data_IF_336881547172
#
_entry.id   IF_336881547172
#
_cell.length_a   1.000
_cell.length_b   1.000
_cell.length_c   1.000
_cell.angle_alpha   90.00
_cell.angle_beta   90.00
_cell.angle_gamma   90.00
#
_symmetry.space_group_name_H-M   'P 1'
#
loop_
_entity.id
_entity.type
_entity.pdbx_description
1 polymer ?
#
# COMPACT_ATOMS: atom_id res chain seq x y z
N UNK A 1 -7.02 26.61 -1.35
CA UNK A 1 -5.67 26.34 -0.72
C UNK A 1 -4.47 25.65 -1.54
N UNK A 2 -3.66 26.55 -1.17
CA UNK A 2 -2.31 26.12 -2.07
C UNK A 2 -1.47 24.98 -1.31
N UNK A 3 -1.14 24.28 -2.28
CA UNK A 3 -0.28 23.01 -1.65
C UNK A 3 1.06 22.88 -2.37
N UNK A 4 1.88 22.90 -1.48
CA UNK A 4 3.52 23.31 -2.10
C UNK A 4 4.30 21.34 -1.39
N UNK A 5 4.95 20.81 -3.20
CA UNK A 5 5.53 19.44 -2.72
C UNK A 5 6.93 20.03 -2.38
N UNK A 6 7.12 19.86 -1.16
CA UNK A 6 8.63 20.39 -1.20
C UNK A 6 9.68 19.34 -0.88
N UNK A 7 9.09 18.16 -0.31
CA UNK A 7 10.19 17.00 -0.41
C UNK A 7 9.59 15.44 -0.76
N UNK A 8 9.54 14.83 -1.98
CA UNK A 8 9.62 13.21 -2.22
C UNK A 8 10.34 12.09 -1.09
N UNK A 9 9.20 11.60 -0.53
CA UNK A 9 9.20 10.52 0.05
C UNK A 9 9.72 9.03 -0.45
N UNK A 10 11.35 9.17 -0.11
CA UNK A 10 11.63 8.31 -0.67
C UNK A 10 11.39 6.61 -0.67
N UNK A 11 10.97 6.17 0.80
CA UNK A 11 10.65 5.44 1.07
C UNK A 11 9.16 4.75 0.17
N UNK A 12 8.71 5.35 0.02
CA UNK A 12 7.26 5.28 -0.97
C UNK A 12 7.93 5.27 -2.54
N UNK A 13 8.62 6.19 -2.68
CA UNK A 13 8.98 6.21 -3.96
C UNK A 13 9.79 5.01 -4.71
N UNK A 14 10.75 3.98 -3.62
CA UNK A 14 11.50 3.01 -3.71
C UNK A 14 10.55 1.89 -3.85
N UNK A 15 9.46 1.61 -3.00
CA UNK A 15 8.30 0.44 -2.79
C UNK A 15 7.80 0.44 -4.79
N UNK A 16 6.60 1.87 -4.73
CA UNK A 16 6.27 2.40 -5.58
C UNK A 16 6.89 1.99 -7.14
N UNK A 17 7.85 2.31 -7.70
CA UNK A 17 8.89 2.32 -8.43
C UNK A 17 9.40 0.57 -8.48
N UNK A 18 10.15 0.50 -7.75
CA UNK A 18 10.37 -1.40 -7.75
C UNK A 18 9.23 -1.84 -8.39
N UNK A 19 7.95 -2.32 -7.46
CA UNK A 19 6.81 -3.05 -8.43
C UNK A 19 6.53 -2.84 -9.21
N UNK A 20 6.63 -1.15 -9.97
CA UNK A 20 6.13 -0.96 -11.23
C UNK A 20 7.05 -1.36 -12.46
N UNK A 21 8.74 -1.11 -12.42
CA UNK A 21 9.97 -1.59 -12.67
C UNK A 21 10.40 -3.45 -13.08
N UNK A 22 9.34 -3.80 -12.01
CA UNK A 22 9.45 -4.74 -11.93
C UNK A 22 8.04 -5.72 -12.91
N UNK A 23 7.13 -5.01 -12.51
CA UNK A 23 5.87 -5.22 -13.67
C UNK A 23 6.48 -5.14 -15.22
N UNK A 24 6.76 -4.06 -15.35
CA UNK A 24 7.64 -3.82 -16.51
C UNK A 24 8.93 -4.44 -17.09
N UNK A 25 9.36 -5.04 -16.37
CA UNK A 25 10.86 -5.21 -16.70
C UNK A 25 10.32 -6.64 -16.88
N UNK A 26 9.47 -7.78 -16.04
CA UNK A 26 9.16 -8.79 -16.27
C UNK A 26 8.30 -9.38 -17.92
N UNK A 27 7.49 -8.33 -17.78
CA UNK A 27 6.66 -7.89 -19.15
C UNK A 27 7.76 -8.11 -20.30
N UNK A 28 8.70 -7.06 -20.66
CA UNK A 28 10.01 -7.21 -21.26
C UNK A 28 10.37 -8.41 -21.58
N UNK A 29 11.22 -8.86 -20.23
CA UNK A 29 11.58 -9.69 -20.37
C UNK A 29 10.92 -11.22 -21.14
N UNK A 30 9.70 -11.03 -20.84
CA UNK A 30 8.77 -12.26 -21.70
C UNK A 30 9.08 -12.07 -22.97
N UNK A 31 8.70 -10.76 -23.86
CA UNK A 31 8.89 -10.97 -24.59
C UNK A 31 10.38 -10.77 -25.58
N UNK A 32 11.27 -10.53 -24.62
CA UNK A 32 12.82 -10.39 -25.18
C UNK A 32 13.01 -12.25 -25.10
N UNK A 33 12.38 -13.12 -24.17
CA UNK A 33 12.73 -14.59 -23.96
C UNK A 33 11.95 -15.06 -25.36
N UNK A 34 10.60 -14.72 -25.88
CA UNK A 34 10.24 -15.39 -27.16
C UNK A 34 11.00 -14.89 -28.39
N UNK A 35 11.47 -13.54 -28.09
CA UNK A 35 11.87 -13.20 -29.46
C UNK A 35 13.75 -14.13 -29.47
N UNK A 36 14.05 -14.13 -28.59
CA UNK A 36 15.45 -15.22 -28.45
C UNK A 36 14.95 -16.47 -29.09
N UNK A 37 13.74 -17.06 -28.39
CA UNK A 37 13.26 -18.50 -28.68
C UNK A 37 12.95 -18.40 -30.11
N UNK A 38 12.51 -17.59 -30.52
CA UNK A 38 12.21 -17.49 -32.02
C UNK A 38 13.67 -17.47 -32.93
N UNK A 39 14.32 -16.73 -33.02
CA UNK A 39 15.71 -16.59 -33.53
C UNK A 39 15.99 -17.84 -33.37
N UNK A 40 16.34 -18.45 -32.31
CA UNK A 40 17.03 -19.80 -32.23
C UNK A 40 16.20 -21.02 -32.71
N UNK A 41 15.02 -21.22 -32.80
CA UNK A 41 14.12 -21.98 -33.63
C UNK A 41 14.57 -21.59 -34.85
N UNK A 42 14.52 -20.45 -35.37
CA UNK A 42 14.63 -19.85 -37.04
C UNK A 42 16.35 -20.74 -37.44
N UNK A 43 16.93 -20.27 -36.85
CA UNK A 43 18.48 -20.60 -36.63
C UNK A 43 18.65 -21.86 -36.45
N UNK A 44 17.86 -22.87 -35.71
CA UNK A 44 18.35 -24.46 -35.96
C UNK A 44 17.09 -24.99 -37.28
N UNK A 45 16.32 -24.46 -37.80
CA UNK A 45 15.77 -24.88 -38.80
C UNK A 45 16.62 -24.89 -40.41
N UNK A 46 17.72 -23.37 -40.19
CA UNK A 46 17.97 -22.79 -41.15
C UNK A 46 19.64 -23.49 -41.75
N UNK A 47 19.91 -24.55 -41.10
CA UNK A 47 20.56 -26.09 -41.67
C UNK A 47 22.49 -25.31 -41.68
N UNK A 48 22.71 -24.73 -40.97
CA UNK A 48 23.84 -23.96 -41.61
C UNK A 48 24.63 -24.32 -40.18
N UNK A 49 24.06 -24.07 -38.73
CA UNK A 49 25.22 -23.95 -37.67
C UNK A 49 24.33 -24.94 -36.64
N UNK A 50 23.45 -25.88 -36.97
CA UNK A 50 22.45 -26.42 -36.53
C UNK A 50 23.55 -27.84 -35.87
N UNK A 51 24.28 -27.94 -36.71
CA UNK A 51 25.65 -29.06 -36.27
C UNK A 51 26.81 -28.63 -35.46
N UNK A 52 26.90 -27.39 -35.37
CA UNK A 52 27.85 -27.02 -34.11
C UNK A 52 27.81 -27.87 -32.43
N UNK A 53 28.65 -28.12 -32.09
CA UNK A 53 28.37 -28.97 -30.80
C UNK A 53 27.81 -28.00 -29.61
N UNK A 54 28.35 -26.66 -30.27
CA UNK A 54 27.88 -25.54 -28.74
C UNK A 54 26.18 -24.86 -28.97
N UNK A 55 25.40 -25.59 -29.91
CA UNK A 55 24.28 -25.40 -29.77
C UNK A 55 23.25 -26.64 -29.39
N UNK A 56 24.24 -27.87 -29.24
CA UNK A 56 23.57 -28.98 -29.19
C UNK A 56 23.85 -29.70 -27.91
N UNK A 57 24.78 -29.03 -26.87
CA UNK A 57 24.79 -29.26 -25.59
C UNK A 57 25.38 -28.54 -24.37
N UNK A 58 25.54 -27.06 -25.24
CA UNK A 58 25.54 -25.66 -23.97
C UNK A 58 23.66 -25.20 -24.52
N UNK A 59 23.32 -25.29 -25.09
CA UNK A 59 21.86 -24.72 -24.56
C UNK A 59 20.90 -24.81 -23.66
N UNK A 60 20.33 -23.87 -22.40
CA UNK A 60 19.35 -24.14 -21.85
C UNK A 60 17.83 -24.55 -22.58
N UNK A 61 16.90 -25.27 -22.51
CA UNK A 61 16.24 -25.71 -23.17
C UNK A 61 15.12 -24.31 -22.80
N UNK A 62 14.62 -24.04 -24.29
CA UNK A 62 13.50 -23.02 -24.73
C UNK A 62 12.44 -22.86 -23.57
N UNK A 63 11.92 -23.69 -22.98
CA UNK A 63 11.07 -23.49 -21.56
C UNK A 63 11.59 -23.02 -20.06
N UNK A 64 13.24 -23.18 -20.17
CA UNK A 64 13.60 -22.49 -19.10
C UNK A 64 14.38 -21.18 -19.24
N UNK A 65 14.51 -20.95 -20.59
CA UNK A 65 14.85 -19.47 -21.20
C UNK A 65 13.35 -18.63 -20.98
N UNK A 66 12.29 -19.36 -21.25
CA UNK A 66 10.79 -18.53 -21.00
C UNK A 66 10.87 -18.29 -19.58
N UNK A 67 11.41 -19.00 -18.34
CA UNK A 67 11.00 -18.97 -17.13
C UNK A 67 12.55 -17.81 -16.53
N UNK A 68 13.59 -18.26 -17.08
CA UNK A 68 14.40 -17.39 -16.38
C UNK A 68 14.81 -16.14 -16.96
N UNK A 69 14.19 -15.70 -18.06
CA UNK A 69 14.60 -14.34 -18.77
C UNK A 69 13.76 -13.23 -17.76
N UNK A 70 12.67 -13.51 -18.02
CA UNK A 70 11.66 -12.93 -17.35
C UNK A 70 11.73 -12.41 -15.78
N UNK A 71 12.44 -13.15 -15.06
CA UNK A 71 12.88 -13.19 -13.72
C UNK A 71 14.48 -12.31 -13.59
N UNK A 72 15.30 -13.03 -14.77
CA UNK A 72 16.82 -11.95 -14.44
C UNK A 72 16.09 -10.56 -14.84
N UNK A 73 15.59 -10.73 -15.76
CA UNK A 73 15.11 -9.00 -16.77
C UNK A 73 14.51 -8.60 -15.73
N UNK A 74 13.50 -8.72 -15.16
CA UNK A 74 12.56 -8.57 -14.22
C UNK A 74 12.97 -8.03 -13.25
N UNK A 75 13.73 -8.75 -12.26
CA UNK A 75 13.98 -8.97 -11.20
C UNK A 75 15.25 -7.45 -10.97
N UNK A 76 16.30 -7.87 -12.33
CA UNK A 76 17.81 -7.18 -11.92
C UNK A 76 17.21 -5.85 -12.53
N UNK A 77 16.28 -6.04 -13.55
CA UNK A 77 15.82 -4.28 -14.40
C UNK A 77 15.33 -3.38 -12.99
N UNK A 78 14.21 -3.93 -11.96
CA UNK A 78 14.15 -3.71 -11.59
C UNK A 78 14.73 -3.06 -10.33
N UNK A 79 15.60 -3.29 -9.74
CA UNK A 79 16.77 -3.11 -9.20
C UNK A 79 17.23 -1.68 -9.50
N UNK A 80 18.37 -2.01 -10.98
CA UNK A 80 18.84 -0.45 -11.49
C UNK A 80 18.02 0.11 -11.59
N UNK A 81 16.79 -0.41 -12.47
CA UNK A 81 15.32 1.37 -12.61
C UNK A 81 15.55 1.89 -10.94
N UNK A 82 15.06 1.03 -10.12
CA UNK A 82 14.89 1.48 -8.71
C UNK A 82 15.83 2.90 -8.37
N UNK A 83 17.10 2.31 -8.46
CA UNK A 83 18.30 2.79 -7.97
C UNK A 83 18.56 4.56 -8.93
N UNK A 84 18.07 4.16 -10.18
CA UNK A 84 18.12 5.59 -11.14
C UNK A 84 17.03 6.33 -10.85
N UNK A 85 15.99 5.62 -10.15
CA UNK A 85 14.34 6.67 -9.90
C UNK A 85 15.03 7.46 -8.33
N UNK A 86 15.83 6.62 -7.60
CA UNK A 86 16.03 7.04 -6.47
C UNK A 86 16.93 8.52 -6.76
N UNK A 87 18.04 8.22 -7.43
CA UNK A 87 19.16 9.22 -7.79
C UNK A 87 18.33 10.77 -8.15
N UNK A 88 17.24 10.25 -9.01
CA UNK A 88 16.28 11.24 -10.14
C UNK A 88 15.58 11.61 -8.47
N UNK A 89 15.13 11.45 -7.33
CA UNK A 89 14.13 11.90 -6.67
C UNK A 89 15.56 12.59 -6.16
N UNK A 90 16.43 12.20 -5.52
CA UNK A 90 17.21 12.95 -4.94
C UNK A 90 18.03 14.41 -5.43
N UNK A 91 18.14 14.00 -6.73
CA UNK A 91 18.09 15.50 -7.54
C UNK A 91 17.27 16.75 -7.79
N UNK A 92 15.77 15.97 -7.53
CA UNK A 92 14.40 16.66 -7.42
C UNK A 92 14.51 17.44 -6.14
N UNK A 93 14.78 17.07 -5.01
CA UNK A 93 14.42 17.54 -3.84
C UNK A 93 15.88 18.29 -3.04
N UNK A 94 16.99 17.89 -4.39
CA UNK A 94 18.02 19.09 -3.78
C UNK A 94 17.32 20.50 -4.77
N UNK A 95 17.07 20.58 -5.96
CA UNK A 95 16.84 21.35 -7.06
C UNK A 95 15.41 21.81 -6.50
N UNK A 96 14.41 21.47 -5.29
CA UNK A 96 13.33 22.13 -4.84
C UNK A 96 13.97 22.71 -3.72
N UNK A 97 14.74 22.13 -3.54
CA UNK A 97 15.34 22.98 -1.97
C UNK A 97 15.58 24.38 -2.47
N UNK A 98 16.64 24.71 -3.29
CA UNK A 98 17.30 25.95 -3.86
C UNK A 98 16.22 26.62 -4.21
N UNK A 99 15.40 25.92 -5.33
CA UNK A 99 14.77 27.33 -6.11
C UNK A 99 13.03 27.25 -5.82
N UNK A 100 12.43 26.63 -4.12
CA UNK A 100 11.41 26.34 -4.02
C UNK A 100 10.72 25.47 -4.82
N UNK A 101 9.89 24.75 -3.77
CA UNK A 101 9.66 23.11 -4.20
C UNK A 101 8.12 23.76 -5.63
N UNK A 102 7.19 22.66 -6.10
CA UNK A 102 6.34 22.89 -6.78
C UNK A 102 5.20 22.99 -6.39
N UNK A 103 4.57 24.08 -6.19
CA UNK A 103 3.41 24.43 -5.99
C UNK A 103 2.20 24.14 -6.63
N UNK A 104 1.22 23.48 -6.35
CA UNK A 104 -0.06 23.29 -6.78
C UNK A 104 -1.35 23.72 -6.39
N UNK A 105 -1.76 24.24 -7.69
CA UNK A 105 -3.64 24.98 -7.25
C UNK A 105 -4.19 23.88 -7.77
N UNK A 106 -4.95 23.79 -6.53
CA UNK A 106 -5.60 22.55 -6.32
C UNK A 106 -6.99 22.89 -6.00
N UNK A 107 -8.47 23.39 -7.43
CA UNK A 107 -9.73 23.56 -7.56
C UNK A 107 -9.93 22.18 -6.45
N UNK A 108 -10.64 22.35 -5.65
CA UNK A 108 -11.41 21.73 -4.91
C UNK A 108 -12.92 21.32 -5.71
N UNK A 109 -12.75 19.95 -6.58
CA UNK A 109 -13.99 19.49 -6.95
C UNK A 109 -14.89 19.72 -6.02
N UNK A 110 -16.05 20.53 -5.89
CA UNK A 110 -17.05 20.79 -5.32
C UNK A 110 -18.03 18.74 -4.82
N UNK A 111 -17.48 18.12 -3.58
CA UNK A 111 -18.06 17.13 -3.83
C UNK A 111 -19.40 17.87 -3.91
N UNK A 112 -20.51 17.39 -4.82
CA UNK A 112 -21.81 17.20 -4.56
C UNK A 112 -22.41 16.85 -3.19
N UNK A 113 -22.76 17.67 -2.44
CA UNK A 113 -23.54 17.25 -0.97
C UNK A 113 -24.23 16.44 -1.10
N UNK A 114 -24.54 15.27 -0.58
CA UNK A 114 -25.40 14.14 -0.88
C UNK A 114 -27.18 14.83 -0.72
N UNK A 115 -27.79 15.18 -1.71
CA UNK A 115 -28.96 15.97 -1.50
C UNK A 115 -29.48 15.63 -0.07
N UNK A 116 -29.79 16.72 0.58
CA UNK A 116 -30.04 16.32 2.12
C UNK A 116 -31.75 15.91 1.70
N UNK A 117 -32.14 14.55 2.28
CA UNK A 117 -33.25 13.98 1.93
C UNK A 117 -34.50 15.18 2.69
N UNK A 118 -35.25 14.86 2.12
CA UNK A 118 -36.86 16.28 2.43
C UNK A 118 -36.77 16.28 4.36
N UNK A 119 -36.94 17.02 5.12
CA UNK A 119 -37.14 16.62 6.44
C UNK A 119 -38.69 15.72 6.78
N UNK A 120 -38.19 14.84 7.05
CA UNK A 120 -38.97 13.94 7.34
C UNK A 120 -39.52 14.37 8.59
N UNK A 121 -40.90 14.67 8.40
CA UNK A 121 -41.77 15.55 9.60
C UNK A 121 -42.11 14.26 10.41
N UNK A 122 -41.18 13.98 11.36
CA UNK A 122 -41.17 13.63 12.34
C UNK A 122 -42.46 13.91 13.29
N UNK A 123 -43.77 12.44 12.63
CA UNK A 123 -44.70 12.47 13.87
C UNK A 123 -44.72 12.18 14.90
N UNK A 124 -44.58 13.05 16.06
CA UNK A 124 -44.15 12.65 17.44
C UNK A 124 -45.14 11.29 17.76
N UNK A 125 -44.23 10.56 18.18
CA UNK A 125 -44.91 9.15 18.67
C UNK A 125 -46.29 9.88 20.32
N UNK A 126 -47.44 8.88 20.13
CA UNK A 126 -47.81 9.22 21.05
C UNK A 126 -47.72 9.62 22.52
N UNK A 127 -47.78 10.66 23.54
CA UNK A 127 -47.13 9.96 24.75
C UNK A 127 -47.36 9.18 25.66
N UNK A 128 -47.04 8.22 26.06
CA UNK A 128 -47.18 7.38 26.96
C UNK A 128 -47.20 7.61 28.18
N UNK A 129 -48.66 7.10 29.00
CA UNK A 129 -48.30 7.88 30.44
C UNK A 129 -47.30 7.78 31.51
N UNK A 130 -46.76 8.50 31.77
CA UNK A 130 -46.11 8.57 32.50
C UNK A 130 -46.10 7.65 33.83
N UNK A 131 -45.46 6.80 33.79
CA UNK A 131 -45.13 5.99 36.03
C UNK A 131 -45.34 6.69 36.69
N UNK A 132 -46.38 6.44 37.83
CA UNK A 132 -46.06 6.77 38.93
C UNK A 132 -44.95 7.01 39.61
N UNK A 133 -44.78 8.44 40.12
CA UNK A 133 -43.07 8.08 40.99
C UNK A 133 -42.88 7.48 41.72
N UNK A 134 -41.72 6.46 41.99
CA UNK A 134 -41.57 5.70 42.37
C UNK A 134 -41.17 6.55 44.50
N UNK A 135 -42.05 5.88 45.40
CA UNK A 135 -41.70 6.00 46.97
C UNK A 135 -40.78 6.64 47.50
N UNK A 136 -40.13 7.48 47.78
CA UNK A 136 -39.16 8.20 48.44
C UNK A 136 -37.99 7.07 49.35
N UNK A 137 -36.81 6.97 48.87
CA UNK A 137 -36.42 5.90 49.83
C UNK A 137 -36.36 5.92 51.57
N UNK A 138 -36.22 4.88 51.57
CA UNK A 138 -35.94 4.81 53.27
C UNK A 138 -34.91 5.72 54.13
N UNK A 139 -35.14 5.98 55.19
CA UNK A 139 -33.91 6.68 55.87
C UNK A 139 -32.44 5.84 56.14
N UNK A 140 -31.59 6.52 55.02
CA UNK A 140 -30.31 5.17 55.45
C UNK A 140 -29.68 5.47 56.76
N UNK A 141 -29.81 4.20 57.62
CA UNK A 141 -29.50 4.03 58.66
C UNK A 141 -27.44 4.25 58.66
N UNK A 142 -27.80 5.13 59.90
CA UNK A 142 -25.79 5.05 60.21
C UNK A 142 -24.72 4.04 59.93
N UNK A 143 -24.20 3.78 59.09
CA UNK A 143 -23.05 2.37 59.65
C UNK A 143 -22.58 2.52 60.96
N UNK A 144 -22.48 1.47 61.10
CA UNK A 144 -21.74 1.27 62.58
C UNK A 144 -20.48 1.35 62.75
N UNK A 145 -20.15 2.10 63.75
CA UNK A 145 -18.47 2.45 63.90
C UNK A 145 -16.88 1.96 63.31
N UNK A 146 -17.46 0.57 63.19
CA UNK A 146 -16.63 -0.42 63.35
C UNK A 146 -16.13 -0.89 61.99
N UNK A 147 -16.27 -0.26 60.85
CA UNK A 147 -15.78 -0.92 59.58
C UNK A 147 -14.46 -0.23 59.30
N UNK A 148 -13.52 -0.75 59.48
CA UNK A 148 -12.28 0.02 58.88
C UNK A 148 -12.31 0.01 57.12
N UNK A 149 -12.05 0.78 56.61
CA UNK A 149 -12.48 0.99 54.94
C UNK A 149 -11.14 0.00 54.62
N UNK A 150 -11.97 -0.16 53.15
CA UNK A 150 -11.13 -1.46 52.27
C UNK A 150 -9.95 -0.98 51.90
N UNK A 151 -8.88 -1.41 51.86
CA UNK A 151 -7.64 -1.51 51.54
C UNK A 151 -7.55 -0.89 49.87
N UNK A 152 -7.03 0.31 49.83
CA UNK A 152 -7.01 0.87 48.77
C UNK A 152 -5.82 0.59 47.89
N UNK A 153 -6.00 -0.15 46.31
CA UNK A 153 -4.91 -0.35 45.25
C UNK A 153 -4.49 -1.33 45.68
N UNK A 154 -4.33 -2.93 45.41
CA UNK A 154 -3.72 -3.45 45.00
C UNK A 154 -4.19 -3.69 43.22
N UNK A 155 -3.04 -3.36 42.51
CA UNK A 155 -3.35 -3.36 41.02
C UNK A 155 -3.52 -5.03 40.78
N UNK A 156 -4.22 -5.65 40.25
CA UNK A 156 -4.26 -6.80 39.43
C UNK A 156 -2.99 -7.06 38.67
N UNK A 157 -2.40 -8.19 39.26
CA UNK A 157 -1.31 -9.18 38.48
C UNK A 157 -1.82 -9.13 37.29
N UNK A 158 -1.22 -8.68 36.27
CA UNK A 158 -1.47 -9.01 34.82
C UNK A 158 -0.86 -10.26 34.49
N UNK A 159 -1.39 -11.23 33.22
CA UNK A 159 -1.21 -12.53 33.24
C UNK A 159 0.31 -12.50 31.82
N UNK A 160 1.76 -12.52 32.57
CA UNK A 160 2.48 -13.09 31.32
C UNK A 160 2.05 -13.96 30.40
N UNK A 161 2.76 -13.36 29.12
CA UNK A 161 2.00 -14.29 28.11
C UNK A 161 4.07 -14.15 27.37
#
# INVERSE_FOLDING_TARGET
MKFELKAIGYWSLIKTSFVINLIVGFIMGIFFALFIGAIFSFAANMGGLGGSPLFQEGMPPIGLLLILYPFLFGFGGAIFYTILFVIIAFVYNMTAKLLGGLEFDLQQVAVMQPVQPPPSYYQAPPAYPTPPSPPPPPPVQPLPPDMTPPPDNQPPAGPTI
#
